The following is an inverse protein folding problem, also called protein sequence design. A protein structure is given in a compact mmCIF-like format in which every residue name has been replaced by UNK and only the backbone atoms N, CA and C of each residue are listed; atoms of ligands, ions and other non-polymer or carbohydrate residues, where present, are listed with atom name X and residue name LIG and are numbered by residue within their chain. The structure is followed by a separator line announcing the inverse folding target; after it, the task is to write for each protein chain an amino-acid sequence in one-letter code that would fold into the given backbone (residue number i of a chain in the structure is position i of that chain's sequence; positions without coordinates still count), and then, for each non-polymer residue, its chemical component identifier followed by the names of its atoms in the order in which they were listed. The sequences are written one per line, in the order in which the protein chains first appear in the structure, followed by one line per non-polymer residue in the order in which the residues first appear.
data_IF_463557423942
#
_entry.id   IF_463557423942
#
_cell.length_a   1.000
_cell.length_b   1.000
_cell.length_c   1.000
_cell.angle_alpha   90.00
_cell.angle_beta   90.00
_cell.angle_gamma   90.00
#
_symmetry.space_group_name_H-M   'P 1'
#
loop_
_entity.id
_entity.type
_entity.pdbx_description
1 polymer ?
#
# COMPACT_ATOMS: atom_id res chain seq x y z
N UNK A 1 7.59 -25.65 -30.26
CA UNK A 1 8.67 -23.92 -30.40
C UNK A 1 7.50 -23.03 -29.13
N UNK A 2 8.24 -22.51 -28.91
CA UNK A 2 8.25 -21.81 -27.43
C UNK A 2 7.70 -19.86 -28.13
N UNK A 3 6.58 -19.68 -27.50
CA UNK A 3 6.12 -18.26 -27.76
C UNK A 3 6.76 -17.39 -26.88
N UNK A 4 7.99 -16.44 -26.75
CA UNK A 4 8.60 -15.58 -26.12
C UNK A 4 7.32 -14.61 -25.68
N UNK A 5 6.20 -14.35 -24.69
CA UNK A 5 5.58 -13.36 -23.71
C UNK A 5 6.75 -12.75 -23.13
N UNK A 6 7.58 -11.82 -24.09
CA UNK A 6 8.16 -10.19 -23.26
C UNK A 6 7.16 -9.11 -23.16
N UNK A 7 6.60 -9.10 -22.19
CA UNK A 7 6.35 -7.39 -21.49
C UNK A 7 6.30 -7.83 -20.16
N UNK A 8 6.71 -7.53 -18.98
CA UNK A 8 6.72 -6.39 -18.14
C UNK A 8 5.55 -6.01 -17.61
N UNK A 9 4.34 -6.40 -17.12
CA UNK A 9 3.56 -5.83 -16.20
C UNK A 9 4.22 -5.70 -14.59
N UNK A 10 4.63 -4.93 -14.34
CA UNK A 10 4.42 -3.99 -13.05
C UNK A 10 4.63 -4.89 -11.68
N UNK A 11 5.60 -5.19 -11.22
CA UNK A 11 5.42 -6.00 -9.89
C UNK A 11 5.50 -4.51 -8.92
N UNK A 12 4.49 -4.61 -9.00
CA UNK A 12 4.02 -3.59 -7.92
C UNK A 12 4.04 -4.60 -6.42
N UNK A 13 5.09 -4.71 -6.13
CA UNK A 13 5.40 -5.26 -4.89
C UNK A 13 4.51 -4.33 -3.76
N UNK A 14 3.11 -4.78 -3.42
CA UNK A 14 2.11 -4.23 -2.48
C UNK A 14 2.73 -4.70 -1.10
N UNK A 15 3.86 -3.98 -0.14
CA UNK A 15 3.90 -3.99 1.42
C UNK A 15 2.96 -3.60 1.67
N UNK A 16 1.60 -4.19 2.26
CA UNK A 16 0.47 -4.08 2.47
C UNK A 16 0.92 -4.35 4.50
N UNK A 17 0.57 -2.93 4.94
CA UNK A 17 0.64 -2.75 6.27
C UNK A 17 -0.89 -2.04 6.63
N UNK A 18 -1.33 -3.48 7.36
CA UNK A 18 -2.36 -3.06 7.99
C UNK A 18 -2.40 -1.93 9.44
N UNK A 19 -3.32 -0.65 9.00
CA UNK A 19 -2.86 0.61 10.30
C UNK A 19 -4.44 0.56 10.78
N UNK A 20 -4.30 0.84 11.91
CA UNK A 20 -4.93 0.95 12.89
C UNK A 20 -5.54 2.63 12.97
N UNK A 21 -6.82 3.16 12.48
CA UNK A 21 -7.00 4.39 12.61
C UNK A 21 -8.63 4.60 13.34
N UNK A 22 -9.02 5.22 14.58
CA UNK A 22 -9.96 4.96 15.02
C UNK A 22 -10.98 4.20 15.51
N UNK A 23 -10.21 2.58 15.40
CA UNK A 23 -10.67 1.36 15.81
C UNK A 23 -11.16 0.91 14.66
N UNK A 24 -10.47 1.06 13.56
CA UNK A 24 -11.01 0.44 12.05
C UNK A 24 -9.38 0.23 11.70
N UNK A 25 -9.26 -0.69 11.27
CA UNK A 25 -8.79 -1.17 10.00
C UNK A 25 -8.64 -0.50 8.92
N UNK A 26 -7.08 -0.30 8.40
CA UNK A 26 -7.37 0.21 6.91
C UNK A 26 -6.11 -0.29 5.68
N UNK A 27 -6.04 -0.73 5.24
CA UNK A 27 -5.22 -1.03 4.05
C UNK A 27 -4.41 0.23 3.59
N UNK A 28 -2.89 0.14 3.99
CA UNK A 28 -2.31 1.05 2.71
C UNK A 28 -1.81 0.10 1.78
N UNK A 29 -1.72 0.98 0.63
CA UNK A 29 -0.55 0.54 -0.58
C UNK A 29 0.50 1.55 -0.59
N UNK A 30 1.63 0.84 -1.34
CA UNK A 30 3.03 1.64 -0.95
C UNK A 30 3.20 1.26 -2.80
N UNK A 31 3.99 2.01 -3.27
CA UNK A 31 4.02 2.02 -4.98
C UNK A 31 5.84 1.39 -4.57
N UNK A 32 6.10 0.58 -6.21
CA UNK A 32 7.49 0.20 -5.80
C UNK A 32 8.58 1.05 -5.52
N UNK A 33 8.43 2.02 -5.93
CA UNK A 33 9.27 3.50 -6.46
C UNK A 33 9.79 4.47 -4.67
N UNK A 34 8.29 4.09 -3.94
CA UNK A 34 8.40 4.42 -2.52
C UNK A 34 8.95 3.13 -1.15
N UNK A 35 8.95 2.51 -1.99
CA UNK A 35 9.02 1.01 -0.83
C UNK A 35 10.22 0.99 -0.18
N UNK A 36 11.64 1.60 -0.52
CA UNK A 36 12.39 2.06 -0.07
C UNK A 36 12.54 2.64 1.29
N UNK A 37 11.79 3.37 0.80
CA UNK A 37 11.62 5.04 1.96
C UNK A 37 10.94 4.54 2.97
N UNK A 38 9.88 3.71 2.56
CA UNK A 38 8.92 3.53 3.88
C UNK A 38 9.38 2.42 4.75
N UNK A 39 10.11 1.42 3.94
CA UNK A 39 10.51 0.14 4.86
C UNK A 39 11.68 0.30 5.56
N UNK A 40 12.21 1.77 5.20
CA UNK A 40 13.72 2.08 6.76
C UNK A 40 13.16 2.79 7.39
N UNK A 41 11.94 3.71 6.53
CA UNK A 41 10.86 4.76 7.84
C UNK A 41 10.24 3.57 9.11
N UNK A 42 9.60 2.59 8.59
CA UNK A 42 8.50 2.02 9.11
C UNK A 42 8.51 0.63 9.65
N UNK A 43 8.74 0.93 11.06
CA UNK A 43 8.77 -0.89 11.32
C UNK A 43 7.47 -1.70 11.39
N UNK A 44 7.15 -2.79 11.97
CA UNK A 44 6.43 -3.45 12.07
C UNK A 44 6.15 -3.06 13.69
N UNK A 45 4.42 -3.41 14.05
CA UNK A 45 4.32 -3.08 15.56
C UNK A 45 4.61 -1.99 16.21
N UNK A 46 4.88 -0.68 15.36
CA UNK A 46 5.05 0.63 16.20
C UNK A 46 3.67 1.38 15.04
N UNK A 47 3.68 2.45 16.14
CA UNK A 47 2.63 3.96 15.99
C UNK A 47 3.47 4.57 15.47
N UNK A 48 3.13 5.29 14.20
CA UNK A 48 2.90 6.44 13.07
C UNK A 48 1.91 7.10 12.94
N UNK A 49 2.53 8.60 12.52
CA UNK A 49 1.03 9.78 12.25
C UNK A 49 1.94 9.46 10.36
N UNK A 50 0.86 9.42 9.95
CA UNK A 50 0.85 9.45 8.11
C UNK A 50 0.32 10.30 7.64
N UNK A 51 0.73 11.49 7.04
CA UNK A 51 -0.01 12.73 6.34
C UNK A 51 0.15 12.08 4.54
N UNK A 52 -0.31 13.06 3.95
CA UNK A 52 -0.16 13.53 2.19
C UNK A 52 -0.71 12.65 2.30
N UNK A 53 -1.62 11.42 2.48
CA UNK A 53 -2.05 10.02 1.18
C UNK A 53 -2.89 10.65 0.77
N UNK A 54 -3.62 10.04 -0.14
CA UNK A 54 -4.64 9.36 -1.01
C UNK A 54 -5.99 8.53 -0.43
N UNK A 55 -6.86 8.89 -0.26
CA UNK A 55 -7.93 7.83 -0.10
C UNK A 55 -8.83 7.14 -1.18
N UNK A 56 -8.83 6.53 -1.71
CA UNK A 56 -9.64 5.39 -2.23
C UNK A 56 -10.73 4.53 -1.65
N UNK A 57 -11.69 4.68 -2.68
CA UNK A 57 -12.90 3.01 -2.51
C UNK A 57 -12.04 2.25 -3.33
N UNK A 58 -11.91 0.99 -2.66
CA UNK A 58 -11.87 0.17 -2.78
C UNK A 58 -13.55 -1.07 -3.54
N UNK A 59 -13.30 -1.96 -4.44
CA UNK A 59 -13.82 -3.06 -4.88
C UNK A 59 -13.97 -3.94 -3.58
N UNK A 60 -14.70 -4.57 -3.24
CA UNK A 60 -14.84 -5.63 -2.21
C UNK A 60 -14.40 -6.56 -2.36
N UNK A 61 -13.96 -7.26 -3.67
CA UNK A 61 -12.80 -8.32 -4.09
C UNK A 61 -11.15 -8.04 -3.96
N UNK A 62 -10.51 -7.39 -3.65
CA UNK A 62 -10.03 -6.82 -3.22
C UNK A 62 -9.66 -6.31 -2.13
N UNK A 63 -10.43 -6.13 -0.71
CA UNK A 63 -10.30 -5.60 0.27
C UNK A 63 -9.35 -6.96 1.65
N UNK A 64 -8.77 -6.53 2.11
CA UNK A 64 -7.67 -6.90 3.07
C UNK A 64 -8.23 -7.25 4.21
N UNK A 65 -8.93 -6.02 4.66
CA UNK A 65 -9.11 -5.38 5.75
C UNK A 65 -10.97 -5.32 5.90
N UNK A 66 -11.99 -4.96 6.56
CA UNK A 66 -13.14 -4.82 6.74
C UNK A 66 -13.39 -3.14 6.64
N UNK A 67 -13.23 -2.80 5.69
CA UNK A 67 -13.10 -1.47 5.29
C UNK A 67 -13.21 -1.16 3.83
N UNK A 68 -14.31 0.07 3.55
CA UNK A 68 -14.27 0.52 1.80
C UNK A 68 -13.51 0.80 1.07
N UNK A 69 -12.50 1.35 2.12
CA UNK A 69 -11.40 2.77 1.46
C UNK A 69 -9.67 1.83 1.65
N UNK A 70 -9.11 2.40 1.28
CA UNK A 70 -7.62 2.15 0.95
C UNK A 70 -6.72 3.51 1.40
N UNK A 71 -5.44 3.36 1.48
CA UNK A 71 -4.84 4.46 1.57
C UNK A 71 -3.74 4.20 0.76
N UNK A 72 -3.21 5.52 -0.52
CA UNK A 72 -2.20 4.69 -1.11
C UNK A 72 -0.93 6.23 -0.75
N UNK A 73 -0.12 6.12 -0.88
CA UNK A 73 1.36 6.97 -0.68
C UNK A 73 1.71 7.19 -2.08
N UNK A 74 2.29 8.15 -2.46
CA UNK A 74 2.60 8.77 -3.69
C UNK A 74 3.70 9.51 -3.45
N UNK A 75 4.61 9.09 -2.01
CA UNK A 75 6.10 9.10 -1.76
C UNK A 75 6.60 10.93 -1.48
N UNK A 76 5.42 11.66 -1.35
CA UNK A 76 5.68 13.20 -0.54
C UNK A 76 5.71 12.71 0.88
N UNK A 77 6.75 11.85 1.92
CA UNK A 77 7.20 12.06 3.29
C UNK A 77 7.29 13.33 3.55
N UNK A 78 6.85 14.42 4.50
CA UNK A 78 7.86 15.44 5.28
C UNK A 78 8.97 15.07 5.90
#
# INVERSE_FOLDING_TARGET
MPVKSRKTEHEAQQVLKKLVGHGKMIQATIFKAYIKQFSEALSVNDVYYLSNARILKIPQEYRLVDNDYQIIFTGELL
#
